data_IF_897077530670
#
_entry.id   IF_897077530670
#
_cell.length_a   1.000
_cell.length_b   1.000
_cell.length_c   1.000
_cell.angle_alpha   90.00
_cell.angle_beta   90.00
_cell.angle_gamma   90.00
#
_symmetry.space_group_name_H-M   'P 1'
#
loop_
_entity.id
_entity.type
_entity.pdbx_description
1 polymer ?
#
# COMPACT_ATOMS: atom_id res chain seq x y z
N UNK A 1 -18.12 -0.51 1.50
CA UNK A 1 -17.71 0.11 -0.32
C UNK A 1 -17.71 1.25 -0.04
N UNK A 2 -18.68 1.50 0.77
CA UNK A 2 -18.34 3.68 1.03
C UNK A 2 -17.31 3.71 1.92
N UNK A 3 -16.41 2.58 2.63
CA UNK A 3 -15.40 2.76 2.81
C UNK A 3 -13.84 3.13 2.21
N UNK A 4 -14.35 2.26 0.92
CA UNK A 4 -13.08 2.70 -0.33
C UNK A 4 -13.31 4.54 -0.84
N UNK A 5 -14.46 5.06 -1.02
CA UNK A 5 -14.84 5.85 -0.97
C UNK A 5 -14.66 7.00 -0.43
N UNK A 6 -14.50 7.16 1.21
CA UNK A 6 -14.27 7.70 2.32
C UNK A 6 -12.74 7.77 2.52
N UNK A 7 -12.01 6.70 2.01
CA UNK A 7 -10.63 6.27 1.88
C UNK A 7 -9.80 7.68 0.75
N UNK A 8 -10.10 7.35 0.19
CA UNK A 8 -10.08 8.36 -1.15
C UNK A 8 -9.90 9.26 -1.01
N UNK A 9 -11.41 9.45 -0.83
CA UNK A 9 -11.59 11.31 -0.15
C UNK A 9 -10.45 12.21 0.97
N UNK A 10 -10.23 10.84 1.97
CA UNK A 10 -9.37 11.07 3.11
C UNK A 10 -7.94 11.67 2.30
N UNK A 11 -7.62 10.23 1.94
CA UNK A 11 -6.30 10.32 0.87
C UNK A 11 -6.50 12.09 0.37
N UNK A 12 -7.44 12.26 -0.65
CA UNK A 12 -6.96 13.40 -1.51
C UNK A 12 -7.36 14.48 -0.80
N UNK A 13 -8.00 14.67 0.59
CA UNK A 13 -7.61 15.77 1.22
C UNK A 13 -5.99 15.69 1.56
N UNK A 14 -5.38 14.65 2.25
CA UNK A 14 -4.24 14.59 2.78
C UNK A 14 -3.30 15.07 2.52
N UNK A 15 -3.39 15.01 0.89
CA UNK A 15 -2.64 14.95 -0.21
C UNK A 15 -2.71 16.60 -0.96
N UNK A 16 -3.79 17.00 -0.91
CA UNK A 16 -3.99 18.85 -0.99
C UNK A 16 -2.92 19.31 0.16
N UNK A 17 -3.38 18.80 1.21
CA UNK A 17 -2.43 19.50 2.54
C UNK A 17 -0.98 18.93 2.89
N UNK A 18 -0.58 18.20 2.03
CA UNK A 18 0.71 17.79 2.10
C UNK A 18 1.81 19.23 1.35
N UNK A 19 2.95 19.28 2.02
CA UNK A 19 3.53 20.67 1.42
C UNK A 19 4.19 20.14 0.55
N UNK A 20 4.31 19.01 0.25
CA UNK A 20 5.34 18.14 -1.18
C UNK A 20 4.46 18.81 -2.58
N UNK A 21 3.00 18.51 -2.47
CA UNK A 21 1.69 19.08 -3.02
C UNK A 21 1.89 20.19 -3.50
N UNK A 22 1.46 21.24 -2.42
CA UNK A 22 1.62 22.48 -2.10
C UNK A 22 2.80 23.43 -3.28
N UNK A 23 3.75 23.02 -3.11
CA UNK A 23 5.27 23.45 -3.24
C UNK A 23 5.49 22.97 -5.10
N UNK A 24 5.48 21.73 -5.07
CA UNK A 24 5.45 21.23 -6.36
C UNK A 24 4.68 20.74 -7.35
N UNK A 25 3.13 20.41 -7.12
CA UNK A 25 2.22 20.18 -7.49
C UNK A 25 1.01 20.95 -7.59
N UNK A 26 0.96 22.24 -6.84
CA UNK A 26 -0.58 22.22 -6.78
C UNK A 26 -1.54 22.63 -7.65
N UNK A 27 -0.94 23.02 -9.31
CA UNK A 27 -1.47 23.06 -10.38
C UNK A 27 -2.06 21.46 -10.83
N UNK A 28 -1.29 20.29 -10.96
CA UNK A 28 -1.27 18.99 -10.75
C UNK A 28 -2.56 18.80 -10.62
N UNK A 29 -2.76 17.34 -11.67
CA UNK A 29 -4.21 16.47 -11.02
C UNK A 29 -3.56 16.05 -10.24
N UNK A 30 -4.57 15.01 -9.02
CA UNK A 30 -4.28 13.84 -8.55
C UNK A 30 -4.73 12.64 -9.07
N UNK A 31 -4.30 11.70 -9.44
CA UNK A 31 -3.97 10.68 -9.94
C UNK A 31 -4.26 9.07 -8.91
N UNK A 32 -5.43 8.79 -8.79
CA UNK A 32 -5.58 7.35 -8.05
C UNK A 32 -5.52 6.15 -9.31
N UNK A 33 -4.79 4.95 -8.76
CA UNK A 33 -5.28 4.24 -9.80
C UNK A 33 -5.48 2.58 -8.72
N UNK A 34 -6.47 2.14 -9.20
CA UNK A 34 -6.52 1.17 -8.62
C UNK A 34 -5.94 -0.32 -9.60
N UNK A 35 -6.22 -1.14 -8.66
CA UNK A 35 -6.37 -2.76 -9.37
C UNK A 35 -7.59 -2.97 -9.86
N UNK A 36 -8.12 -4.06 -10.68
CA UNK A 36 -9.55 -4.79 -10.96
C UNK A 36 -10.08 -5.39 -9.76
N UNK A 37 -9.94 -5.27 -8.71
CA UNK A 37 -10.07 -6.10 -7.79
C UNK A 37 -11.76 -6.17 -7.48
N UNK A 38 -12.86 -6.77 -7.50
CA UNK A 38 -14.00 -6.44 -7.07
C UNK A 38 -14.62 -5.84 -5.99
N UNK A 39 -14.40 -5.83 -4.96
CA UNK A 39 -13.83 -4.71 -3.79
C UNK A 39 -13.74 -3.12 -4.56
N UNK A 40 -13.14 -2.99 -5.13
CA UNK A 40 -12.92 -1.65 -5.98
C UNK A 40 -14.25 -1.63 -6.86
N UNK A 41 -15.06 -1.91 -7.15
CA UNK A 41 -16.11 -2.20 -8.54
C UNK A 41 -16.51 -0.81 -8.80
N UNK A 42 -16.93 0.17 -7.37
CA UNK A 42 -18.25 0.83 -7.16
C UNK A 42 -17.42 2.01 -6.69
N UNK A 43 -16.09 2.15 -6.31
CA UNK A 43 -15.22 3.65 -5.71
C UNK A 43 -15.78 4.68 -6.81
N UNK A 44 -15.32 4.50 -8.11
CA UNK A 44 -15.06 5.64 -8.94
C UNK A 44 -16.62 6.49 -8.95
N UNK A 45 -18.25 5.42 -8.76
CA UNK A 45 -19.21 6.07 -8.82
C UNK A 45 -19.19 6.81 -7.25
N UNK A 46 -18.70 6.68 -6.33
CA UNK A 46 -19.11 6.54 -4.54
C UNK A 46 -18.07 7.73 -4.55
N UNK A 47 -16.87 7.87 -4.63
CA UNK A 47 -16.45 9.45 -4.66
C UNK A 47 -17.24 10.41 -5.05
N UNK A 48 -16.73 11.66 -4.28
CA UNK A 48 -17.39 12.66 -4.47
C UNK A 48 -16.44 13.31 -5.76
N UNK A 49 -17.22 14.34 -6.65
CA UNK A 49 -16.42 14.72 -8.12
C UNK A 49 -15.62 15.80 -7.57
N UNK A 50 -14.53 16.04 -8.24
CA UNK A 50 -13.45 16.79 -7.85
C UNK A 50 -12.71 17.39 -9.29
N UNK A 51 -12.72 18.15 -9.53
CA UNK A 51 -12.20 18.98 -11.18
C UNK A 51 -10.66 18.45 -11.44
N UNK A 52 -9.99 17.90 -10.30
CA UNK A 52 -8.49 18.15 -10.41
C UNK A 52 -7.85 16.25 -9.97
N UNK A 53 -9.28 15.42 -9.42
CA UNK A 53 -8.90 14.34 -8.96
C UNK A 53 -9.37 13.24 -10.44
N UNK A 54 -8.59 12.16 -10.70
CA UNK A 54 -9.04 11.41 -11.59
C UNK A 54 -8.66 10.21 -10.76
N UNK A 55 -9.45 9.07 -11.48
CA UNK A 55 -9.76 8.00 -10.76
C UNK A 55 -9.53 6.97 -12.26
N UNK A 56 -8.15 5.91 -12.28
CA UNK A 56 -7.97 4.94 -13.39
C UNK A 56 -8.12 3.86 -12.54
N UNK A 57 -8.24 3.05 -13.86
CA UNK A 57 -8.51 1.08 -13.21
C UNK A 57 -7.35 0.53 -13.85
N UNK A 58 -6.23 -0.32 -13.74
CA UNK A 58 -5.37 -1.04 -14.51
C UNK A 58 -6.23 -2.26 -15.19
N UNK A 59 -6.15 -2.70 -16.36
CA UNK A 59 -6.84 -4.27 -16.54
C UNK A 59 -6.41 -5.00 -15.84
N UNK A 60 -7.47 -5.86 -15.95
CA UNK A 60 -7.14 -7.30 -15.61
C UNK A 60 -5.89 -7.89 -15.23
N UNK A 61 -5.33 -8.82 -14.30
CA UNK A 61 -4.32 -9.35 -14.68
C UNK A 61 -2.92 -8.63 -14.88
N UNK A 62 -2.86 -7.36 -14.98
CA UNK A 62 -1.74 -6.76 -14.72
C UNK A 62 -0.72 -6.08 -13.71
N UNK A 63 -0.53 -6.68 -12.98
CA UNK A 63 0.23 -6.54 -11.78
C UNK A 63 1.61 -5.96 -12.02
N UNK A 64 2.22 -6.42 -13.08
CA UNK A 64 3.27 -5.38 -13.51
C UNK A 64 3.19 -3.78 -13.81
N UNK A 65 2.04 -3.89 -13.89
CA UNK A 65 2.10 -2.33 -13.92
C UNK A 65 1.29 -1.35 -12.82
N UNK A 66 1.10 -2.07 -11.44
CA UNK A 66 0.75 -1.89 -10.29
C UNK A 66 1.96 -1.25 -9.48
N UNK A 67 2.05 0.12 -9.20
CA UNK A 67 3.51 0.06 -8.75
C UNK A 67 3.24 -0.33 -7.40
N UNK A 68 2.13 -0.44 -6.52
CA UNK A 68 2.29 -0.64 -5.36
C UNK A 68 2.53 -2.24 -4.58
N UNK A 69 2.69 -2.95 -5.54
CA UNK A 69 2.99 -4.69 -5.75
C UNK A 69 4.57 -4.92 -5.56
N UNK A 70 5.15 -3.67 -5.92
CA UNK A 70 6.95 -3.86 -5.98
C UNK A 70 7.40 -3.20 -4.63
N UNK A 71 6.22 -1.90 -4.05
CA UNK A 71 6.74 -1.67 -2.56
C UNK A 71 5.94 -2.69 -1.33
N UNK A 72 4.82 -2.60 -1.65
CA UNK A 72 4.44 -3.77 -0.92
C UNK A 72 5.50 -5.38 -0.65
N UNK A 73 6.26 -6.06 -1.79
CA UNK A 73 6.86 -6.92 -2.24
C UNK A 73 8.15 -6.54 -0.89
N UNK A 74 8.91 -5.19 -1.24
CA UNK A 74 9.91 -5.09 -0.42
C UNK A 74 9.41 -4.42 1.04
N UNK A 75 8.67 -3.85 1.22
CA UNK A 75 8.07 -3.88 3.05
C UNK A 75 7.53 -5.68 3.97
N UNK A 76 6.79 -6.58 3.10
CA UNK A 76 6.56 -8.14 3.24
C UNK A 76 8.29 -8.15 3.69
N UNK A 77 9.28 -8.29 2.58
CA UNK A 77 10.78 -8.48 2.98
C UNK A 77 11.51 -8.32 4.11
N UNK A 78 11.43 -6.50 4.65
CA UNK A 78 11.37 -6.34 5.58
C UNK A 78 10.84 -6.72 6.77
N UNK A 79 9.46 -6.78 6.70
CA UNK A 79 8.37 -7.36 8.09
C UNK A 79 8.96 -8.67 8.06
N UNK A 80 8.88 -9.88 7.41
CA UNK A 80 9.78 -11.18 7.24
C UNK A 80 11.11 -11.08 8.22
N UNK A 81 11.97 -10.31 7.64
CA UNK A 81 13.43 -10.32 8.67
C UNK A 81 13.04 -9.82 9.96
N UNK A 82 11.96 -8.70 10.71
CA UNK A 82 11.62 -8.79 11.47
C UNK A 82 11.36 -9.46 12.21
N UNK A 83 10.36 -9.99 11.57
CA UNK A 83 10.06 -11.37 12.58
C UNK A 83 10.76 -12.57 12.49
N UNK A 84 11.41 -12.81 11.83
CA UNK A 84 12.19 -13.77 12.26
C UNK A 84 13.37 -13.33 12.87
N UNK A 85 13.88 -12.35 13.63
CA UNK A 85 14.32 -11.74 14.87
C UNK A 85 13.29 -12.04 16.34
N UNK A 86 12.12 -11.37 16.03
CA UNK A 86 11.33 -11.60 16.60
C UNK A 86 10.56 -13.14 16.99
N UNK A 87 11.59 -13.89 16.57
CA UNK A 87 11.17 -15.40 16.55
C UNK A 87 11.04 -16.01 17.66
N UNK A 88 11.38 -15.55 19.07
CA UNK A 88 11.41 -16.17 20.35
C UNK A 88 9.85 -15.55 20.81
N UNK A 89 9.84 -14.37 20.58
CA UNK A 89 8.61 -13.52 21.16
C UNK A 89 7.51 -14.16 20.73
N UNK A 90 7.25 -14.48 19.41
CA UNK A 90 6.35 -15.12 18.78
C UNK A 90 5.88 -16.44 18.98
N UNK A 91 6.91 -17.32 19.53
CA UNK A 91 6.87 -18.27 19.58
C UNK A 91 6.98 -18.63 21.46
N UNK A 92 6.80 -17.75 22.23
CA UNK A 92 6.78 -17.25 23.55
C UNK A 92 5.44 -18.20 23.95
N UNK A 93 5.19 -19.15 24.72
CA UNK A 93 4.36 -20.08 25.93
C UNK A 93 4.54 -18.50 27.04
N UNK A 94 3.26 -18.65 27.08
CA UNK A 94 2.22 -17.44 27.78
C UNK A 94 2.42 -17.97 29.53
N UNK A 95 3.38 -17.67 30.09
CA UNK A 95 4.09 -17.91 31.34
C UNK A 95 3.73 -16.74 31.93
N UNK A 96 3.74 -15.27 32.08
CA UNK A 96 3.60 -14.26 32.70
C UNK A 96 1.97 -13.47 32.44
N UNK A 97 1.75 -13.26 33.72
CA UNK A 97 0.53 -11.80 33.83
C UNK A 97 0.98 -10.48 33.62
N UNK A 98 0.40 -9.84 32.23
CA UNK A 98 0.70 -8.40 32.23
C UNK A 98 0.58 -8.03 33.46
N UNK A 99 1.14 -6.51 34.00
CA UNK A 99 1.68 -6.30 35.23
C UNK A 99 -0.41 -5.17 35.82
N UNK A 100 -1.04 -5.38 34.29
CA UNK A 100 -1.80 -4.08 34.65
C UNK A 100 -3.69 -4.58 33.04
N UNK A 101 -3.72 -6.35 32.86
CA UNK A 101 -4.70 -6.49 32.11
C UNK A 101 -4.74 -7.98 32.23
N UNK A 102 -6.24 -8.23 31.09
CA UNK A 102 -6.44 -9.49 30.77
C UNK A 102 -5.59 -10.03 30.07
N UNK A 103 -5.21 -11.32 29.94
CA UNK A 103 -4.81 -12.23 29.41
C UNK A 103 -5.20 -11.97 27.54
N UNK A 104 -4.47 -11.29 27.11
CA UNK A 104 -4.45 -11.61 25.39
C UNK A 104 -4.19 -12.68 24.89
N UNK A 105 -5.39 -12.85 23.75
CA UNK A 105 -4.95 -13.98 23.19
C UNK A 105 -3.42 -14.15 22.18
N UNK A 106 -3.09 -15.33 21.83
CA UNK A 106 -1.98 -16.21 21.37
C UNK A 106 -2.41 -15.27 19.82
N UNK A 107 -3.41 -15.08 19.55
CA UNK A 107 -3.77 -14.04 18.09
C UNK A 107 -3.67 -12.72 18.10
N UNK A 108 -3.97 -12.43 19.31
CA UNK A 108 -3.61 -10.55 19.44
C UNK A 108 -2.43 -10.21 19.94
N UNK A 109 -1.76 -11.20 20.89
CA UNK A 109 -0.28 -10.76 20.63
C UNK A 109 0.62 -10.98 19.65
N UNK A 110 0.18 -12.06 18.59
CA UNK A 110 1.16 -11.97 17.05
C UNK A 110 0.07 -10.54 16.39
N UNK A 111 -0.96 -10.24 16.34
CA UNK A 111 -1.59 -8.93 15.54
C UNK A 111 -0.55 -8.31 16.10
N UNK A 112 -0.52 -7.38 17.54
CA UNK A 112 0.75 -7.12 18.12
C UNK A 112 2.07 -6.93 17.64
N UNK A 113 2.68 -7.73 17.55
CA UNK A 113 3.98 -7.88 16.69
C UNK A 113 3.81 -7.71 15.32
N UNK A 114 2.93 -7.91 14.31
CA UNK A 114 2.74 -7.43 12.88
C UNK A 114 2.73 -6.27 12.58
N UNK A 115 1.40 -5.80 13.97
CA UNK A 115 1.47 -4.04 14.17
C UNK A 115 2.60 -3.50 14.25
N UNK A 116 3.51 -4.04 15.24
CA UNK A 116 5.15 -3.10 15.62
C UNK A 116 5.53 -3.45 14.16
N UNK A 117 5.90 -4.78 13.82
CA UNK A 117 6.64 -5.27 12.42
C UNK A 117 6.21 -4.09 11.32
N UNK A 118 5.19 -4.07 11.01
CA UNK A 118 4.57 -2.71 10.05
C UNK A 118 5.61 -1.53 10.15
N UNK A 119 4.86 -0.63 11.59
CA UNK A 119 5.49 0.41 11.75
C UNK A 119 6.72 0.43 11.62
N UNK A 120 7.94 -0.62 12.43
CA UNK A 120 9.43 -0.44 11.79
C UNK A 120 10.07 -0.67 10.81
N UNK A 121 9.14 -1.39 9.73
CA UNK A 121 9.36 -1.85 8.74
C UNK A 121 8.85 -0.39 7.59
N UNK A 122 7.80 -0.23 8.28
CA UNK A 122 7.53 1.29 7.23
C UNK A 122 8.49 2.91 6.42
N UNK A 123 9.17 3.14 7.50
CA UNK A 123 10.25 4.31 7.45
C UNK A 123 11.44 3.42 5.79
N UNK A 124 11.64 2.12 5.62
CA UNK A 124 12.28 1.75 4.45
C UNK A 124 11.49 1.81 3.11
N UNK A 125 10.33 2.03 3.31
CA UNK A 125 9.56 3.00 1.87
C UNK A 125 9.65 4.03 1.48
N UNK A 126 10.88 4.63 1.03
CA UNK A 126 11.30 5.90 0.84
C UNK A 126 10.42 6.35 -0.46
N UNK A 127 10.71 7.76 -0.61
CA UNK A 127 10.58 8.86 -2.02
C UNK A 127 10.80 8.07 -2.94
N UNK A 128 12.73 8.03 -2.98
CA UNK A 128 13.38 7.58 -3.72
C UNK A 128 12.86 6.41 -4.50
N UNK A 129 12.37 5.10 -3.22
CA UNK A 129 12.41 3.53 -3.60
C UNK A 129 10.69 3.91 -4.89
N UNK A 130 9.73 4.39 -4.14
CA UNK A 130 8.60 4.99 -5.02
C UNK A 130 8.89 5.61 -6.46
N UNK A 131 9.71 5.92 -6.34
CA UNK A 131 9.95 7.01 -8.25
C UNK A 131 10.81 5.87 -8.63
N UNK A 132 11.61 5.31 -7.87
CA UNK A 132 11.97 3.75 -9.08
C UNK A 132 11.19 2.84 -9.89
N UNK A 133 10.42 1.97 -8.21
CA UNK A 133 9.14 1.28 -9.07
C UNK A 133 8.52 1.77 -9.78
N UNK A 134 7.89 3.43 -9.81
CA UNK A 134 7.07 4.05 -11.23
C UNK A 134 7.52 3.87 -12.03
N UNK A 135 8.57 4.08 -12.20
CA UNK A 135 9.83 4.17 -13.40
C UNK A 135 9.91 2.71 -13.95
N UNK A 136 9.87 1.81 -13.15
CA UNK A 136 9.58 -0.29 -13.04
C UNK A 136 8.70 -0.26 -14.04
N UNK A 137 7.68 0.09 -13.31
CA UNK A 137 6.25 0.13 -14.13
C UNK A 137 5.87 0.78 -15.17
N UNK A 138 6.41 1.27 -15.59
CA UNK A 138 6.33 2.58 -16.90
C UNK A 138 7.04 1.53 -17.72
N UNK A 139 7.66 1.01 -17.87
CA UNK A 139 8.45 0.20 -18.98
C UNK A 139 6.97 -1.05 -19.21
N UNK A 140 6.25 -1.43 -18.52
CA UNK A 140 5.14 -2.68 -18.47
C UNK A 140 4.00 -2.02 -19.52
N UNK A 141 3.70 -0.37 -18.81
CA UNK A 141 2.66 0.56 -19.49
C UNK A 141 2.95 0.40 -21.38
N UNK A 142 4.27 0.73 -21.19
CA UNK A 142 5.10 0.77 -22.93
C UNK A 142 4.72 -0.48 -23.45
N UNK A 143 5.22 -1.14 -23.10
CA UNK A 143 5.15 -2.94 -23.64
C UNK A 143 3.65 -3.82 -24.10
N UNK A 144 2.64 -2.94 -22.62
CA UNK A 144 1.42 -3.47 -23.21
C UNK A 144 0.62 -2.54 -24.30
N UNK A 145 1.00 -1.05 -24.42
CA UNK A 145 0.90 -0.66 -25.34
C UNK A 145 1.27 -1.00 -27.03
N UNK A 146 2.73 -1.47 -27.21
CA UNK A 146 3.20 -2.07 -28.06
C UNK A 146 2.96 -3.67 -27.88
N UNK A 147 1.89 -4.19 -27.50
CA UNK A 147 1.27 -5.68 -27.24
C UNK A 147 2.35 -6.61 -27.01
N UNK A 148 3.32 -5.93 -26.79
CA UNK A 148 4.59 -7.25 -26.33
C UNK A 148 4.33 -8.15 -25.47
N UNK A 149 4.52 -9.13 -25.48
CA UNK A 149 4.60 -10.11 -24.06
C UNK A 149 5.28 -9.73 -23.33
N UNK A 150 4.79 -9.64 -21.54
CA UNK A 150 5.41 -9.39 -20.79
C UNK A 150 5.38 -10.29 -19.40
N UNK A 151 6.47 -10.99 -18.76
CA UNK A 151 7.28 -11.85 -17.96
C UNK A 151 6.77 -10.91 -16.74
N UNK A 152 5.79 -12.04 -15.64
CA UNK A 152 5.65 -11.88 -14.39
C UNK A 152 6.71 -11.90 -13.47
N UNK A 153 7.07 -11.66 -12.56
CA UNK A 153 8.32 -12.27 -11.31
C UNK A 153 9.69 -12.32 -11.66
N UNK A 154 9.86 -11.20 -12.76
CA UNK A 154 11.71 -11.65 -12.79
C UNK A 154 11.94 -10.22 -12.25
#
# INVERSE_FOLDING_TARGET
>A
MDTNAAFVEALYTEIKEADVYKNDFADKKIVVVFDNAPAHSQTEVLVPGHDDLVLLRLGPYSPMCNTIENCFSALKAHIKQYLALMRDEMNRPRTQPTSSGPRISKTEARMHLLERAVHVSMPRITQVMVQRMKLHAAKFVVAAIRMEDMKYGE
#
